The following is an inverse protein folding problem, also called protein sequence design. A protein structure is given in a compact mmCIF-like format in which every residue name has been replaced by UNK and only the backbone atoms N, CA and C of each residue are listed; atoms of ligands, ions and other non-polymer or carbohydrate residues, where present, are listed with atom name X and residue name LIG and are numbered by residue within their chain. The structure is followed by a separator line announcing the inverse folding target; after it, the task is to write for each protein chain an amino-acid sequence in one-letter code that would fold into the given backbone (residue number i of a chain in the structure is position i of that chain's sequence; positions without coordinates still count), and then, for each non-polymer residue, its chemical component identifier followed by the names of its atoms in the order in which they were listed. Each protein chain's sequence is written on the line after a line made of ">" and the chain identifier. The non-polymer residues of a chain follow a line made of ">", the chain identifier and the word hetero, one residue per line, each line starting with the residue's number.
data_IF_234043135707
#
_entry.id   IF_234043135707
#
_cell.length_a   1.000
_cell.length_b   1.000
_cell.length_c   1.000
_cell.angle_alpha   90.00
_cell.angle_beta   90.00
_cell.angle_gamma   90.00
#
_symmetry.space_group_name_H-M   'P 1'
#
loop_
_entity.id
_entity.type
_entity.pdbx_description
1 polymer ?
#
# COMPACT_ATOMS: atom_id res chain seq x y z
N UNK A 1 -7.91 5.25 10.98
CA UNK A 1 -7.29 4.72 9.99
C UNK A 1 -7.84 4.57 8.52
N UNK A 2 -7.33 4.36 7.13
CA UNK A 2 -7.81 4.92 5.96
C UNK A 2 -7.84 3.23 5.64
N UNK A 3 -9.46 3.48 5.23
CA UNK A 3 -9.89 2.31 4.10
C UNK A 3 -10.09 2.52 2.94
N UNK A 4 -10.22 1.35 2.41
CA UNK A 4 -10.79 1.51 0.81
C UNK A 4 -11.51 0.74 0.53
N UNK A 5 -12.61 0.79 -0.36
CA UNK A 5 -14.10 -0.18 -0.79
C UNK A 5 -13.58 -1.17 -1.72
N UNK A 6 -13.82 -2.41 -1.55
CA UNK A 6 -13.79 -3.07 -2.59
C UNK A 6 -15.23 -3.87 -2.57
N UNK A 7 -15.59 -4.05 -3.70
CA UNK A 7 -17.15 -4.64 -3.96
C UNK A 7 -18.09 -4.26 -2.42
N UNK A 8 -18.25 -2.84 -2.15
CA UNK A 8 -19.44 -2.00 -1.19
C UNK A 8 -18.78 -2.67 0.16
N UNK A 9 -17.50 -3.47 0.50
CA UNK A 9 -17.07 -3.16 1.58
C UNK A 9 -15.70 -2.59 2.20
N UNK A 10 -15.53 -2.46 3.09
CA UNK A 10 -14.73 -1.48 4.12
C UNK A 10 -13.41 -2.55 4.48
N UNK A 11 -12.00 -2.40 3.90
CA UNK A 11 -10.59 -2.79 3.81
C UNK A 11 -10.01 -1.81 4.75
N UNK A 12 -9.42 -1.91 5.86
CA UNK A 12 -7.97 -1.37 6.55
C UNK A 12 -7.05 -1.02 5.79
N UNK A 13 -6.41 -0.37 5.10
CA UNK A 13 -5.24 0.04 4.88
C UNK A 13 -3.89 0.35 5.86
N UNK A 14 -2.92 -0.13 5.31
CA UNK A 14 -1.73 0.97 6.38
C UNK A 14 -0.55 0.67 5.72
N UNK A 15 0.25 1.60 5.45
CA UNK A 15 1.46 1.77 4.77
C UNK A 15 2.18 2.09 6.06
N UNK A 16 2.76 1.17 6.35
CA UNK A 16 3.96 1.31 7.59
C UNK A 16 4.68 0.52 6.98
N UNK A 17 6.25 0.17 8.17
CA UNK A 17 7.37 -0.14 7.71
C UNK A 17 7.39 -1.90 6.71
N UNK A 18 6.51 -2.30 7.55
CA UNK A 18 6.51 -3.81 7.28
C UNK A 18 6.59 -3.55 5.63
N UNK A 19 5.54 -3.08 5.33
CA UNK A 19 4.93 -2.89 4.11
C UNK A 19 5.96 -2.01 2.58
N UNK A 20 6.36 -0.90 3.38
CA UNK A 20 7.56 -0.14 2.66
C UNK A 20 8.86 -1.70 2.65
N UNK A 21 9.34 -2.30 3.60
CA UNK A 21 9.97 -3.36 3.36
C UNK A 21 9.89 -4.50 2.11
N UNK A 22 8.49 -4.84 2.08
CA UNK A 22 7.80 -5.73 1.04
C UNK A 22 8.13 -5.42 0.35
N UNK A 23 7.43 -4.18 0.06
CA UNK A 23 7.12 -3.14 -1.48
C UNK A 23 8.91 -3.27 -2.02
N UNK A 24 9.45 -2.77 -1.05
CA UNK A 24 11.44 -2.75 -1.62
C UNK A 24 11.82 -4.00 -2.00
N UNK A 25 11.71 -4.63 -1.11
CA UNK A 25 11.70 -6.00 -1.19
C UNK A 25 12.06 -6.70 -2.45
N UNK A 26 10.05 -6.18 -3.38
CA UNK A 26 9.59 -6.56 -4.48
C UNK A 26 10.17 -6.02 -5.43
N UNK A 27 10.13 -4.69 -5.34
CA UNK A 27 10.66 -3.80 -6.54
C UNK A 27 12.03 -3.62 -6.66
N UNK A 28 12.70 -3.42 -5.40
CA UNK A 28 13.76 -2.92 -5.92
C UNK A 28 14.19 -1.61 -4.92
N UNK A 29 13.60 -0.67 -5.38
CA UNK A 29 13.04 0.67 -5.59
C UNK A 29 12.12 1.08 -5.48
N UNK A 30 11.49 1.96 -4.29
CA UNK A 30 10.27 2.84 -3.71
C UNK A 30 9.68 3.76 -4.93
N UNK A 31 10.20 3.85 -6.15
CA UNK A 31 10.14 4.47 -7.38
C UNK A 31 9.31 3.81 -8.07
N UNK A 32 9.44 2.54 -8.26
CA UNK A 32 8.51 1.53 -9.28
C UNK A 32 7.14 1.58 -8.39
N UNK A 33 7.04 1.93 -7.48
CA UNK A 33 5.29 1.79 -6.44
C UNK A 33 4.68 2.17 -7.81
N UNK A 34 5.22 3.42 -7.98
CA UNK A 34 3.77 4.34 -8.56
C UNK A 34 3.82 3.86 -10.59
N UNK A 35 4.82 3.77 -10.68
CA UNK A 35 4.95 2.38 -12.16
C UNK A 35 3.84 1.32 -11.87
N UNK A 36 3.81 0.55 -10.55
CA UNK A 36 3.24 -0.93 -10.87
C UNK A 36 1.49 -0.61 -10.18
N UNK A 37 1.20 0.39 -9.77
CA UNK A 37 -0.17 0.61 -9.19
C UNK A 37 -0.99 0.70 -10.16
N UNK A 38 -0.19 0.89 -11.45
CA UNK A 38 -1.34 0.51 -12.92
C UNK A 38 -1.42 -0.59 -12.84
N UNK A 39 -0.48 -1.85 -13.10
CA UNK A 39 -0.72 -3.08 -13.65
C UNK A 39 -1.38 -3.56 -12.97
N UNK A 40 -2.33 -4.38 -13.18
CA UNK A 40 -3.62 -5.70 -12.25
C UNK A 40 -2.62 -6.63 -11.48
N UNK A 41 -1.63 -7.11 -11.87
CA UNK A 41 -1.55 -8.19 -11.04
C UNK A 41 -0.13 -7.83 -9.95
N UNK A 42 0.03 -6.45 -9.90
CA UNK A 42 0.63 -6.04 -9.45
C UNK A 42 0.14 -5.22 -8.21
N UNK A 43 -0.93 -4.26 -8.85
CA UNK A 43 -1.91 -3.85 -7.79
C UNK A 43 -2.74 -4.86 -6.53
N UNK A 44 -2.77 -5.91 -7.25
CA UNK A 44 -3.29 -7.15 -6.26
C UNK A 44 -2.63 -7.24 -4.94
N UNK A 45 -1.41 -7.55 -5.31
CA UNK A 45 -0.11 -7.58 -4.70
C UNK A 45 -0.16 -6.62 -4.00
N UNK A 46 -0.11 -5.20 -3.73
CA UNK A 46 0.03 -3.85 -3.01
C UNK A 46 -0.82 -3.71 -2.29
N UNK A 47 -2.26 -4.31 -2.96
CA UNK A 47 -3.40 -3.77 -1.67
C UNK A 47 -3.22 -4.91 -0.78
N UNK A 48 -3.18 -6.39 -1.21
CA UNK A 48 -3.04 -7.68 -0.02
C UNK A 48 -2.03 -7.20 0.80
N UNK A 49 -1.00 -6.43 0.76
CA UNK A 49 -0.14 -5.90 1.62
C UNK A 49 -0.40 -4.89 2.58
N UNK A 50 -0.89 -4.17 2.05
CA UNK A 50 -1.19 -2.78 2.38
C UNK A 50 -2.69 -3.03 3.43
N UNK A 51 -3.33 -4.01 3.08
CA UNK A 51 -4.91 -4.55 3.71
C UNK A 51 -4.14 -5.56 4.84
N UNK A 52 -3.22 -6.65 4.84
CA UNK A 52 -2.88 -6.97 5.78
C UNK A 52 -2.07 -6.43 6.65
N UNK A 53 -1.26 -5.03 6.68
CA UNK A 53 -1.03 -4.87 7.48
C UNK A 53 -2.13 -3.53 8.49
N UNK A 54 -2.68 -3.45 7.76
CA UNK A 54 -4.06 -2.41 8.24
C UNK A 54 -4.90 -3.96 9.03
N UNK A 55 -5.08 -4.79 8.94
CA UNK A 55 -5.87 -5.95 9.46
C UNK A 55 -4.81 -6.15 10.98
N UNK A 56 -3.57 -6.33 10.79
CA UNK A 56 -2.96 -6.43 11.52
C UNK A 56 -2.52 -5.79 12.72
N UNK A 57 -2.47 -4.35 12.52
CA UNK A 57 -2.53 -2.82 13.50
C UNK A 57 -3.92 -2.87 14.15
N UNK A 58 -5.18 -2.98 13.98
CA UNK A 58 -6.41 -2.88 14.28
C UNK A 58 -6.55 -4.57 15.00
N UNK A 59 -6.02 -5.83 15.10
CA UNK A 59 -5.45 -6.90 15.77
C UNK A 59 -4.44 -6.38 16.93
N UNK A 60 -4.11 -5.72 16.59
CA UNK A 60 -2.99 -5.12 18.07
C UNK A 60 -3.26 -4.47 18.19
N UNK A 61 -4.15 -3.26 18.19
CA UNK A 61 -4.54 -2.41 18.83
C UNK A 61 -6.21 -2.86 19.71
N UNK A 62 -6.95 -3.45 18.90
CA UNK A 62 -8.26 -4.16 19.34
C UNK A 62 -7.84 -5.68 20.37
N UNK A 63 -7.17 -6.42 20.41
CA UNK A 63 -6.21 -7.65 20.85
C UNK A 63 -7.76 -8.65 20.46
N UNK A 64 -7.55 -8.64 19.25
CA UNK A 64 -8.40 -9.54 18.44
C UNK A 64 -7.30 -10.29 17.64
N UNK A 65 -8.10 -11.43 16.30
CA UNK A 65 -7.05 -11.86 15.25
C UNK A 65 -7.32 -11.65 14.08
N UNK A 66 -5.82 -11.37 13.25
CA UNK A 66 -5.99 -10.35 12.06
C UNK A 66 -6.33 -11.52 11.18
N UNK A 67 -7.17 -10.47 10.11
CA UNK A 67 -7.61 -11.38 8.92
C UNK A 67 -6.12 -11.32 8.22
N UNK A 68 -6.26 -12.29 6.97
CA UNK A 68 -5.04 -12.28 6.26
C UNK A 68 -5.40 -12.42 4.72
N UNK A 69 -5.66 -12.11 3.68
CA UNK A 69 -5.83 -11.90 2.22
C UNK A 69 -4.25 -12.07 1.09
N UNK A 70 -4.70 -13.02 0.53
CA UNK A 70 -3.70 -13.36 -0.45
C UNK A 70 -3.54 -12.14 -1.87
N UNK A 71 -3.35 -12.32 -2.71
CA UNK A 71 -3.48 -11.30 -4.16
C UNK A 71 -4.50 -12.16 -4.94
N UNK A 72 -4.04 -13.20 -5.02
CA UNK A 72 -5.94 -14.03 -5.81
C UNK A 72 -7.12 -14.09 -4.79
N UNK A 73 -6.82 -14.14 -3.79
CA UNK A 73 -8.28 -13.76 -2.89
C UNK A 73 -8.93 -12.17 -3.10
N UNK A 74 -7.80 -11.11 -3.20
CA UNK A 74 -8.23 -9.89 -3.84
C UNK A 74 -9.06 -10.17 -5.12
N UNK A 75 -8.12 -10.47 -5.97
CA UNK A 75 -8.43 -10.58 -7.23
C UNK A 75 -9.72 -10.96 -7.63
N UNK A 76 -10.28 -12.05 -6.87
CA UNK A 76 -11.42 -12.58 -6.59
C UNK A 76 -12.62 -12.16 -6.35
N UNK A 77 -12.50 -10.87 -5.65
CA UNK A 77 -13.56 -9.76 -5.13
C UNK A 77 -13.52 -8.77 -5.44
N UNK A 78 -12.32 -8.16 -6.21
CA UNK A 78 -12.26 -7.10 -7.07
C UNK A 78 -13.00 -7.21 -8.31
N UNK A 79 -13.77 -6.12 -8.82
CA UNK A 79 -14.67 -5.91 -10.27
C UNK A 79 -14.28 -4.81 -10.86
N UNK A 80 -14.21 -4.59 -12.13
CA UNK A 80 -13.61 -3.77 -13.05
C UNK A 80 -14.47 -2.10 -12.09
N UNK A 81 -15.41 -2.01 -12.04
CA UNK A 81 -16.13 -1.27 -11.07
C UNK A 81 -15.24 -0.33 -9.70
N UNK A 82 -14.53 -1.28 -9.43
CA UNK A 82 -13.82 -1.31 -8.10
C UNK A 82 -12.89 -0.17 -8.86
N UNK A 83 -11.95 -0.01 -10.11
CA UNK A 83 -10.90 -0.02 -10.38
C UNK A 83 -11.52 1.83 -11.16
N UNK A 84 -12.97 1.93 -11.33
CA UNK A 84 -13.49 3.86 -11.64
C UNK A 84 -12.94 4.40 -11.03
N UNK A 85 -12.58 5.60 -11.90
CA UNK A 85 -11.99 6.91 -10.95
C UNK A 85 -10.57 7.03 -10.36
N UNK A 86 -9.84 5.88 -10.85
CA UNK A 86 -8.59 6.15 -9.53
C UNK A 86 -8.64 5.78 -8.44
N UNK A 87 -10.22 5.24 -7.78
CA UNK A 87 -9.59 5.30 -6.37
C UNK A 87 -8.82 4.36 -5.32
N UNK A 88 -8.87 3.30 -5.86
CA UNK A 88 -7.90 2.32 -5.49
C UNK A 88 -6.51 2.72 -5.59
N UNK A 89 -6.17 3.57 -6.45
CA UNK A 89 -4.58 3.51 -6.90
C UNK A 89 -4.38 5.18 -5.77
N UNK A 90 -4.99 6.36 -5.70
CA UNK A 90 -5.59 6.88 -4.73
C UNK A 90 -5.13 7.00 -3.53
N UNK A 91 -6.11 5.73 -2.78
CA UNK A 91 -6.20 5.05 -1.56
C UNK A 91 -4.69 4.77 -1.13
N UNK A 92 -3.61 4.43 -2.42
CA UNK A 92 -2.77 3.73 -1.52
C UNK A 92 -1.27 5.50 -1.64
N UNK A 93 -1.65 6.13 -2.54
CA UNK A 93 -1.35 7.16 -2.70
C UNK A 93 -1.32 8.05 -1.18
N UNK A 94 -2.36 7.57 -0.71
CA UNK A 94 -3.43 8.42 0.66
C UNK A 94 -2.75 7.83 1.67
N UNK A 95 -2.67 6.68 1.47
CA UNK A 95 -2.09 5.97 2.73
C UNK A 95 -0.61 5.78 2.80
N UNK A 96 -0.08 6.24 1.67
CA UNK A 96 1.62 6.10 1.78
C UNK A 96 1.58 8.24 2.81
N UNK A 97 0.61 8.81 2.16
CA UNK A 97 0.99 10.44 2.91
C UNK A 97 0.31 9.94 3.81
N UNK A 98 -0.31 9.75 4.78
CA UNK A 98 -0.87 8.85 6.03
C UNK A 98 0.55 8.68 6.54
N UNK A 99 1.07 8.40 6.37
CA UNK A 99 2.35 7.08 7.05
C UNK A 99 3.66 8.30 7.25
N UNK A 100 3.87 9.65 6.29
CA UNK A 100 4.90 10.50 6.05
C UNK A 100 4.31 11.15 7.36
N UNK A 101 3.01 11.29 7.93
CA UNK A 101 2.33 12.09 9.30
C UNK A 101 2.42 13.45 9.55
N UNK A 102 3.19 14.41 8.09
CA UNK A 102 3.35 15.68 8.23
C UNK A 102 2.38 16.53 7.53
N UNK A 103 1.44 15.95 7.12
CA UNK A 103 0.39 17.19 6.92
C UNK A 103 1.19 17.14 4.99
N UNK A 104 1.96 17.01 4.70
CA UNK A 104 2.32 16.87 3.71
C UNK A 104 1.83 16.09 2.23
N UNK A 105 1.50 16.52 1.01
CA UNK A 105 0.49 15.84 -0.20
C UNK A 105 2.30 15.20 -0.67
N UNK A 106 2.21 13.97 -0.39
CA UNK A 106 3.34 13.92 -1.55
C UNK A 106 3.51 13.45 -2.89
N UNK A 107 3.76 13.77 -3.79
CA UNK A 107 3.50 12.80 -5.39
C UNK A 107 4.61 12.00 -5.69
N UNK A 108 4.40 11.92 -6.73
CA UNK A 108 5.13 10.40 -7.40
C UNK A 108 7.20 10.56 -7.35
N UNK A 109 6.72 11.80 -7.49
CA UNK A 109 8.36 12.68 -7.78
C UNK A 109 8.86 12.70 -5.93
N UNK A 110 8.05 12.70 -5.23
CA UNK A 110 8.61 12.78 -3.44
C UNK A 110 8.78 11.76 -3.38
N UNK A 111 8.06 10.81 -3.67
CA UNK A 111 8.38 9.41 -3.41
C UNK A 111 9.42 8.56 -4.45
N UNK A 112 9.84 9.03 -5.75
CA UNK A 112 11.14 8.67 -6.13
C UNK A 112 12.26 9.55 -5.40
N UNK A 113 12.11 10.35 -5.02
CA UNK A 113 13.33 11.37 -4.23
C UNK A 113 13.61 10.45 -2.64
N UNK A 114 12.88 10.27 -2.15
CA UNK A 114 12.72 9.06 -0.80
C UNK A 114 13.22 8.08 -1.09
N UNK A 115 12.73 7.58 -1.95
CA UNK A 115 13.17 6.44 -2.20
C UNK A 115 14.74 5.96 -2.67
N UNK A 116 15.31 7.04 -3.41
CA UNK A 116 16.21 7.29 -3.86
C UNK A 116 17.79 7.57 -2.18
N UNK A 117 17.01 8.44 -1.65
CA UNK A 117 17.55 8.96 -0.11
C UNK A 117 17.83 7.62 0.30
N UNK A 118 17.07 6.95 0.82
CA UNK A 118 16.62 5.34 1.35
C UNK A 118 17.37 4.67 0.68
N UNK A 119 17.59 4.25 -0.49
CA UNK A 119 18.86 3.24 -1.22
C UNK A 119 20.30 3.69 -0.74
N UNK A 120 20.77 5.14 -1.02
CA UNK A 120 21.91 5.82 -1.09
C UNK A 120 22.39 5.60 0.67
N UNK A 121 21.51 5.65 1.55
CA UNK A 121 21.47 5.10 3.05
C UNK A 121 21.66 4.06 3.30
N UNK A 122 21.62 3.08 2.78
CA UNK A 122 21.36 1.41 3.05
C UNK A 122 22.72 1.25 1.92
N UNK A 123 23.40 1.56 0.93
CA UNK A 123 24.91 1.59 0.64
C UNK A 123 25.54 1.88 1.64
N UNK A 124 25.74 3.19 1.69
CA UNK A 124 26.11 3.91 2.80
C UNK A 124 26.88 2.67 3.91
N UNK A 125 26.09 1.58 3.99
CA UNK A 125 26.28 0.94 5.12
C UNK A 125 27.44 -0.12 4.43
#
# INVERSE_FOLDING_TARGET
>A
MRTVKISGQDFPIRFNMVAMKAIQKRYGELQKLSEQIYNLDEMYWILSTLINEGEKYNAIMLNTQARQFTPEQLACILTIGDFNNGELSQAIIDAFNDALGDGKNWTAEDLTTLANSMLAAEKAK
#
